data_IF_797423747290
#
_entry.id   IF_797423747290
#
_cell.length_a   1.000
_cell.length_b   1.000
_cell.length_c   1.000
_cell.angle_alpha   90.00
_cell.angle_beta   90.00
_cell.angle_gamma   90.00
#
_symmetry.space_group_name_H-M   'P 1'
#
loop_
_entity.id
_entity.type
_entity.pdbx_description
1 polymer ?
#
# COMPACT_ATOMS: atom_id res chain seq x y z
N UNK A 1 23.60 16.61 -2.84
CA UNK A 1 22.22 16.31 -3.18
C UNK A 1 21.96 14.64 -3.71
N UNK A 2 21.36 13.21 -2.45
CA UNK A 2 21.47 12.19 -3.31
C UNK A 2 20.06 12.13 -4.02
N UNK A 3 19.75 11.18 -5.33
CA UNK A 3 18.89 11.48 -6.01
C UNK A 3 18.52 9.87 -5.76
N UNK A 4 17.79 9.83 -4.96
CA UNK A 4 16.72 8.48 -4.41
C UNK A 4 16.18 8.27 -5.42
N UNK A 5 16.40 7.17 -6.52
CA UNK A 5 15.57 6.90 -7.35
C UNK A 5 14.63 5.78 -6.55
N UNK A 6 13.39 5.66 -7.52
CA UNK A 6 12.19 4.65 -6.92
C UNK A 6 13.44 3.03 -7.19
N UNK A 7 13.83 3.07 -7.67
CA UNK A 7 14.66 1.85 -7.79
C UNK A 7 15.48 0.85 -6.37
N UNK A 8 15.49 2.03 -5.55
CA UNK A 8 16.33 2.09 -3.95
C UNK A 8 15.05 1.89 -3.08
N UNK A 9 13.69 2.52 -3.42
CA UNK A 9 12.83 2.32 -2.55
C UNK A 9 12.44 0.57 -2.00
N UNK A 10 12.88 0.67 -0.43
CA UNK A 10 12.60 -1.23 -0.35
C UNK A 10 11.15 -1.54 0.19
N UNK A 11 10.22 -0.48 0.37
CA UNK A 11 8.54 -0.27 0.69
C UNK A 11 7.66 0.45 -0.12
N UNK A 12 6.57 0.29 -0.42
CA UNK A 12 6.07 1.26 -1.25
C UNK A 12 4.74 1.08 -0.55
N UNK A 13 4.09 2.67 0.08
CA UNK A 13 2.31 2.32 0.34
C UNK A 13 1.63 3.11 -0.22
N UNK A 14 0.69 3.02 -0.25
CA UNK A 14 -0.30 3.25 -0.99
C UNK A 14 -1.92 3.72 0.12
N UNK A 15 -2.49 4.70 0.19
CA UNK A 15 -3.62 5.55 0.74
C UNK A 15 -4.66 5.50 -0.34
N UNK A 16 -5.61 4.77 -0.26
CA UNK A 16 -6.90 5.12 -1.25
C UNK A 16 -7.59 4.57 -0.97
N UNK A 17 -9.34 5.70 -0.72
CA UNK A 17 -10.76 4.95 -0.56
C UNK A 17 -11.32 3.94 -1.75
N UNK A 18 -10.50 3.43 -3.26
CA UNK A 18 -10.71 3.06 -3.93
C UNK A 18 -9.69 1.45 -4.23
N UNK A 19 -10.55 0.13 -4.05
CA UNK A 19 -10.09 -1.08 -4.53
C UNK A 19 -9.08 -1.46 -5.35
N UNK A 20 -9.58 -0.42 -6.70
CA UNK A 20 -8.67 -1.20 -7.29
C UNK A 20 -7.82 -1.06 -7.58
N UNK A 21 -7.17 0.64 -6.85
CA UNK A 21 -6.20 0.79 -6.57
C UNK A 21 -5.24 0.28 -5.72
N UNK A 22 -5.68 -0.55 -4.87
CA UNK A 22 -4.80 -1.01 -4.11
C UNK A 22 -4.58 -2.75 -4.68
N UNK A 23 -5.59 -2.78 -5.51
CA UNK A 23 -5.32 -4.49 -6.32
C UNK A 23 -4.21 -3.78 -7.40
N UNK A 24 -4.48 -2.99 -8.11
CA UNK A 24 -3.48 -3.16 -8.94
C UNK A 24 -1.92 -2.13 -8.80
N UNK A 25 -1.98 -2.05 -7.31
CA UNK A 25 -0.34 -1.70 -6.82
C UNK A 25 -0.09 -3.31 -6.65
N UNK A 26 -0.78 -3.86 -5.74
CA UNK A 26 -0.67 -5.44 -5.41
C UNK A 26 -0.09 -6.13 -6.71
N UNK A 27 -0.45 -6.69 -7.34
CA UNK A 27 -0.55 -6.79 -9.08
C UNK A 27 1.33 -6.13 -9.22
N UNK A 28 1.12 -4.69 -9.57
CA UNK A 28 2.17 -4.46 -9.95
C UNK A 28 3.78 -4.48 -9.01
N UNK A 29 3.20 -5.13 -7.71
CA UNK A 29 4.36 -5.42 -6.85
C UNK A 29 4.55 -6.79 -6.69
N UNK A 30 3.46 -7.91 -7.25
CA UNK A 30 3.41 -9.02 -7.19
C UNK A 30 3.58 -9.65 -6.24
N UNK A 31 2.58 -8.69 -5.45
CA UNK A 31 2.24 -9.10 -3.91
C UNK A 31 0.45 -9.41 -4.03
N UNK A 32 0.45 -10.57 -4.37
CA UNK A 32 -0.78 -11.06 -4.44
C UNK A 32 -0.80 -12.68 -4.07
N UNK A 33 -1.55 -13.13 -2.99
CA UNK A 33 -2.15 -12.40 -2.21
C UNK A 33 -1.51 -11.19 -1.30
N UNK A 34 -1.88 -10.17 -0.80
CA UNK A 34 -1.49 -9.24 0.61
C UNK A 34 -1.42 -9.48 1.52
N UNK A 35 0.09 -9.76 1.94
CA UNK A 35 0.77 -9.62 3.21
C UNK A 35 0.19 -9.36 4.48
N UNK A 36 -1.09 -9.37 5.14
CA UNK A 36 -1.42 -8.50 6.14
C UNK A 36 -0.33 -8.11 7.28
N UNK A 37 0.17 -9.44 7.22
CA UNK A 37 1.48 -9.20 9.03
C UNK A 37 2.66 -8.38 8.33
N UNK A 38 2.99 -7.92 6.79
CA UNK A 38 3.95 -7.36 6.45
C UNK A 38 3.38 -5.65 7.09
N UNK A 39 2.24 -5.33 6.38
CA UNK A 39 1.03 -4.42 6.75
C UNK A 39 1.24 -4.11 8.51
N UNK A 40 1.07 -5.12 8.51
CA UNK A 40 1.24 -4.31 10.58
C UNK A 40 2.36 -4.44 10.95
N UNK A 41 3.47 -5.25 10.67
CA UNK A 41 5.12 -4.93 11.11
C UNK A 41 5.62 -3.95 10.68
N UNK A 42 4.90 -3.10 9.55
CA UNK A 42 5.80 -1.70 8.55
C UNK A 42 5.07 -0.36 8.94
N UNK A 43 3.04 -0.60 8.94
CA UNK A 43 2.53 0.19 8.45
C UNK A 43 3.43 1.77 9.53
N UNK A 44 3.13 1.41 10.67
CA UNK A 44 3.61 2.67 11.66
C UNK A 44 4.84 3.49 11.16
N UNK A 45 6.03 2.62 11.08
CA UNK A 45 6.89 3.37 10.53
C UNK A 45 6.73 4.15 9.19
N UNK A 46 6.30 3.66 7.91
CA UNK A 46 5.96 3.92 6.78
C UNK A 46 5.15 4.77 6.99
N UNK A 47 3.70 5.42 7.72
CA UNK A 47 3.03 6.14 7.84
C UNK A 47 3.39 7.30 8.43
N UNK A 48 4.39 7.27 9.30
CA UNK A 48 5.21 8.51 9.90
C UNK A 48 6.51 8.96 9.33
N UNK A 49 7.23 8.16 8.50
CA UNK A 49 8.01 8.35 7.64
C UNK A 49 7.64 9.18 6.20
N UNK A 50 6.61 9.25 6.13
CA UNK A 50 5.66 10.18 4.99
C UNK A 50 5.92 11.49 5.34
N UNK A 51 5.99 12.43 4.29
CA UNK A 51 6.22 13.81 4.54
C UNK A 51 5.21 14.94 4.29
N UNK A 52 4.16 13.66 4.00
CA UNK A 52 2.50 14.53 3.59
C UNK A 52 2.11 15.03 4.82
N UNK A 53 2.06 15.78 5.57
CA UNK A 53 1.24 16.23 7.04
C UNK A 53 -0.04 15.94 7.36
N UNK A 54 -1.05 15.32 6.42
CA UNK A 54 -2.13 14.73 7.00
C UNK A 54 -2.34 13.05 7.01
N UNK A 55 -1.27 12.26 6.48
CA UNK A 55 -0.99 10.94 6.45
C UNK A 55 0.29 10.96 7.81
N UNK A 56 1.34 11.61 8.00
CA UNK A 56 1.77 11.36 9.09
C UNK A 56 1.62 11.64 10.07
N UNK A 57 0.39 12.22 10.42
CA UNK A 57 -0.48 12.27 11.64
C UNK A 57 -1.89 11.82 11.82
N UNK A 58 -1.82 11.06 10.60
CA UNK A 58 -3.05 10.12 10.52
C UNK A 58 -3.08 8.84 11.08
N UNK A 59 -4.52 8.20 12.41
CA UNK A 59 -4.46 7.23 13.16
C UNK A 59 -4.45 5.99 11.79
N UNK A 60 -3.87 5.15 12.37
CA UNK A 60 -3.99 3.84 11.76
C UNK A 60 -5.68 2.73 12.39
N UNK A 61 -6.37 2.51 11.75
CA UNK A 61 -7.79 2.17 11.72
C UNK A 61 -8.01 0.54 11.13
N UNK A 62 -7.87 -0.39 12.43
CA UNK A 62 -8.46 -1.41 11.87
C UNK A 62 -7.80 -3.11 12.78
N UNK A 63 -8.29 -4.27 12.45
CA UNK A 63 -7.81 -5.09 13.10
C UNK A 63 -6.68 -5.49 13.27
N UNK A 64 -5.59 -5.58 12.30
CA UNK A 64 -3.96 -5.58 12.52
C UNK A 64 -3.08 -4.44 12.92
N UNK A 65 -4.31 -3.57 13.33
CA UNK A 65 -3.25 -2.53 14.16
C UNK A 65 -3.71 -2.08 15.80
N UNK A 66 -4.09 -3.14 16.19
CA UNK A 66 -4.58 -3.29 18.04
C UNK A 66 -5.75 -2.42 18.02
N UNK A 67 -6.00 -1.52 17.39
CA UNK A 67 -6.54 -0.38 17.50
C UNK A 67 -8.37 -1.30 18.17
N UNK A 68 -9.08 -0.38 18.86
CA UNK A 68 -10.54 -0.77 19.42
C UNK A 68 -11.30 -1.65 17.78
N UNK A 69 -11.94 -2.24 18.49
CA UNK A 69 -12.59 -2.99 17.55
C UNK A 69 -14.05 -1.91 16.58
N UNK A 70 -13.84 -1.00 16.12
CA UNK A 70 -14.99 -0.45 15.14
C UNK A 70 -15.91 -1.46 14.32
N UNK A 71 -16.95 -1.74 15.02
CA UNK A 71 -18.05 -2.22 14.06
C UNK A 71 -18.85 -1.49 13.42
N UNK A 72 -19.13 -1.59 11.75
CA UNK A 72 -19.90 -1.01 11.11
C UNK A 72 -21.33 -1.34 11.69
N UNK A 73 -22.10 -0.40 12.04
CA UNK A 73 -23.83 -0.46 12.07
C UNK A 73 -24.26 -1.70 11.15
N UNK A 74 -23.83 -2.15 10.08
CA UNK A 74 -24.43 -2.61 8.76
C UNK A 74 -23.89 -4.00 8.03
N UNK A 75 -23.24 -4.80 8.91
CA UNK A 75 -22.34 -5.61 8.59
C UNK A 75 -21.51 -6.94 9.15
N UNK A 76 -21.45 -6.45 10.43
CA UNK A 76 -20.85 -7.22 11.42
C UNK A 76 -19.14 -7.55 11.16
N UNK A 77 -18.68 -6.76 9.93
CA UNK A 77 -17.38 -6.94 9.34
C UNK A 77 -16.97 -5.68 9.98
N UNK A 78 -15.41 -5.94 10.42
CA UNK A 78 -14.74 -5.45 11.33
C UNK A 78 -13.60 -4.69 10.16
N UNK A 79 -13.25 -3.51 10.10
CA UNK A 79 -12.05 -2.77 9.25
C UNK A 79 -11.19 -3.39 9.49
N UNK A 80 -10.15 -4.05 8.71
CA UNK A 80 -8.93 -4.96 8.55
C UNK A 80 -7.68 -3.13 8.66
N UNK A 81 -7.86 -2.55 7.45
CA UNK A 81 -6.24 -1.84 7.51
C UNK A 81 -7.22 -0.44 6.80
N UNK A 82 -6.96 0.74 7.70
CA UNK A 82 -7.55 1.70 7.11
C UNK A 82 -6.64 3.12 7.62
N UNK A 83 -6.67 4.47 7.09
CA UNK A 83 -5.99 5.36 7.95
C UNK A 83 -7.12 6.87 7.90
N UNK A 84 -6.89 7.52 8.94
CA UNK A 84 -8.09 8.01 8.97
C UNK A 84 -7.42 9.51 8.65
N UNK A 85 -8.28 9.65 7.43
CA UNK A 85 -7.77 10.98 6.69
C UNK A 85 -8.73 12.40 6.54
N UNK A 86 -10.06 11.97 7.38
CA UNK A 86 -10.96 13.04 7.21
C UNK A 86 -11.25 13.38 6.10
N UNK A 87 -11.48 12.42 5.07
CA UNK A 87 -11.50 12.56 3.45
C UNK A 87 -12.92 12.22 2.90
N UNK A 88 -13.91 13.12 3.29
CA UNK A 88 -15.77 12.99 2.99
C UNK A 88 -15.56 13.08 1.52
N UNK A 89 -15.68 12.19 0.81
CA UNK A 89 -16.12 11.64 -0.18
C UNK A 89 -17.74 10.80 -0.59
N UNK A 90 -18.35 10.93 -1.42
CA UNK A 90 -19.71 10.11 -1.79
C UNK A 90 -18.76 8.75 -2.30
N UNK A 91 -19.02 7.78 -1.40
CA UNK A 91 -18.52 6.44 -1.91
C UNK A 91 -19.41 5.51 -2.49
N UNK A 92 -20.14 6.01 -2.90
CA UNK A 92 -21.36 5.12 -3.66
C UNK A 92 -20.58 4.30 -4.69
N UNK A 93 -19.84 5.04 -5.69
CA UNK A 93 -19.28 4.29 -6.36
C UNK A 93 -18.17 3.04 -6.07
N UNK A 94 -17.34 3.20 -5.31
CA UNK A 94 -16.52 2.61 -4.39
C UNK A 94 -17.29 1.39 -3.49
N UNK A 95 -17.82 1.55 -2.93
CA UNK A 95 -18.96 0.56 -2.65
C UNK A 95 -19.54 -0.15 -3.28
N UNK A 96 -20.07 0.18 -4.17
CA UNK A 96 -20.62 -0.90 -4.85
C UNK A 96 -19.40 -1.77 -5.95
N UNK A 97 -18.35 -1.04 -6.27
CA UNK A 97 -16.86 -1.94 -6.59
C UNK A 97 -16.95 -2.84 -5.69
N UNK A 98 -16.26 -2.69 -4.28
CA UNK A 98 -16.46 -3.35 -3.21
C UNK A 98 -17.49 -4.89 -2.77
N UNK A 99 -18.71 -4.59 -3.24
CA UNK A 99 -20.16 -5.51 -3.31
C UNK A 99 -19.32 -6.87 -4.30
N UNK A 100 -18.96 -5.86 -5.58
CA UNK A 100 -18.13 -7.35 -6.58
C UNK A 100 -17.40 -8.13 -6.29
N UNK A 101 -16.08 -7.37 -6.07
CA UNK A 101 -14.80 -8.13 -5.16
C UNK A 101 -14.67 -8.62 -3.83
N UNK A 102 -15.96 -8.44 -3.17
CA UNK A 102 -16.48 -9.14 -1.95
C UNK A 102 -15.21 -10.27 -1.25
N UNK A 103 -15.38 -11.37 -2.45
CA UNK A 103 -14.87 -12.61 -1.79
C UNK A 103 -13.49 -12.62 -1.76
N UNK A 104 -12.92 -11.73 -2.62
CA UNK A 104 -11.25 -11.78 -2.90
C UNK A 104 -11.04 -10.50 -2.25
N UNK A 105 -11.66 -9.26 -1.37
CA UNK A 105 -11.14 -8.28 -0.76
C UNK A 105 -11.00 -8.88 0.70
N UNK A 106 -9.40 -8.39 0.85
CA UNK A 106 -9.06 -9.03 2.38
C UNK A 106 -9.10 -7.75 3.55
N UNK A 107 -9.01 -6.60 3.04
CA UNK A 107 -9.02 -5.23 3.64
C UNK A 107 -10.06 -4.50 4.37
N UNK A 108 -11.27 -5.49 4.78
CA UNK A 108 -12.40 -4.92 5.34
C UNK A 108 -12.94 -4.20 4.76
N UNK A 109 -14.28 -3.72 5.34
CA UNK A 109 -15.10 -2.70 4.47
C UNK A 109 -14.38 -1.11 5.11
N UNK A 110 -14.72 -0.25 4.51
CA UNK A 110 -14.11 1.41 4.45
C UNK A 110 -15.42 1.91 4.40
N UNK A 111 -14.66 2.46 5.66
CA UNK A 111 -15.62 4.07 6.65
C UNK A 111 -15.44 4.99 6.41
N UNK A 112 -16.08 5.80 6.54
CA UNK A 112 -16.50 6.85 5.83
C UNK A 112 -15.73 7.96 6.51
N UNK A 113 -14.98 8.71 6.07
CA UNK A 113 -13.66 9.52 6.44
C UNK A 113 -12.44 8.59 6.54
N UNK A 114 -12.11 7.85 6.09
CA UNK A 114 -11.04 6.52 5.80
C UNK A 114 -10.65 6.22 4.53
N UNK A 115 -9.44 5.76 4.50
CA UNK A 115 -9.16 5.35 3.14
C UNK A 115 -8.00 4.23 3.71
N UNK A 116 -8.47 3.38 2.53
CA UNK A 116 -7.27 2.05 2.56
C UNK A 116 -6.10 2.57 2.38
N UNK A 117 -5.28 1.77 3.76
CA UNK A 117 -3.79 2.06 3.78
C UNK A 117 -2.95 0.45 3.30
N UNK A 118 -2.58 0.35 2.56
CA UNK A 118 -1.63 -1.03 2.28
C UNK A 118 -0.07 -0.63 2.09
N UNK A 119 0.91 -1.41 2.57
CA UNK A 119 2.40 -1.37 2.40
C UNK A 119 2.83 -2.63 2.38
N UNK A 120 3.38 -2.59 0.90
CA UNK A 120 4.15 -3.74 0.50
C UNK A 120 5.60 -3.35 -0.25
N UNK A 121 6.10 -4.77 0.44
CA UNK A 121 7.87 -4.59 -0.46
C UNK A 121 7.78 -4.27 -1.91
N UNK A 122 8.54 -3.41 -2.22
CA UNK A 122 9.65 -2.24 -3.28
C UNK A 122 10.04 -3.79 -4.31
N UNK A 123 9.34 -4.45 -5.07
CA UNK A 123 9.90 -5.47 -6.26
C UNK A 123 10.56 -4.50 -6.97
N UNK A 124 11.91 -4.53 -6.80
CA UNK A 124 12.34 -3.51 -7.66
C UNK A 124 12.59 -4.65 -8.87
N UNK A 125 11.83 -4.32 -9.77
CA UNK A 125 12.33 -5.07 -11.80
C UNK A 125 13.34 -4.44 -11.89
N UNK A 126 14.32 -4.92 -11.74
CA UNK A 126 16.02 -4.93 -12.56
C UNK A 126 15.96 -5.33 -13.09
N UNK A 127 15.61 -4.09 -14.47
CA UNK A 127 15.89 -4.53 -15.91
C UNK A 127 17.24 -4.57 -15.71
N UNK A 128 18.01 -5.68 -16.11
CA UNK A 128 19.06 -6.15 -16.20
C UNK A 128 19.22 -5.98 -17.51
N UNK A 129 19.99 -4.00 -17.37
CA UNK A 129 21.50 -4.19 -18.15
C UNK A 129 22.03 -5.02 -18.03
N UNK A 130 21.95 -5.65 -19.27
CA UNK A 130 23.41 -6.46 -20.03
C UNK A 130 24.68 -5.38 -19.86
N UNK A 131 25.54 -5.04 -18.92
CA UNK A 131 26.48 -4.49 -19.42
C UNK A 131 27.34 -5.24 -20.57
N UNK A 132 27.33 -5.35 -21.65
CA UNK A 132 28.46 -6.17 -22.27
C UNK A 132 29.38 -5.50 -22.21
N UNK A 133 30.59 -6.43 -21.50
CA UNK A 133 31.81 -5.77 -21.21
C UNK A 133 32.69 -5.88 -22.43
N UNK A 134 33.02 -4.51 -22.94
CA UNK A 134 33.57 -4.68 -24.64
C UNK A 134 35.28 -4.78 -23.93
N UNK A 135 35.65 -5.95 -23.77
CA UNK A 135 37.03 -6.14 -23.17
C UNK A 135 37.96 -5.61 -24.46
N UNK A 136 38.41 -4.48 -23.99
CA UNK A 136 39.52 -4.06 -24.96
C UNK A 136 40.72 -4.97 -24.73
N UNK A 137 41.13 -5.26 -25.72
CA UNK A 137 42.29 -6.21 -25.25
C UNK A 137 43.45 -5.24 -25.69
N UNK A 138 44.23 -4.58 -24.96
CA UNK A 138 45.58 -3.34 -25.22
C UNK A 138 46.68 -4.61 -25.38
N UNK A 139 47.41 -4.20 -26.70
CA UNK A 139 48.40 -5.21 -27.30
C UNK A 139 49.34 -3.94 -27.52
N UNK A 140 50.54 -3.83 -26.49
CA UNK A 140 51.63 -3.29 -26.60
C UNK A 140 52.82 -4.17 -26.00
N UNK A 141 54.20 -3.81 -26.23
CA UNK A 141 54.77 -2.32 -26.96
C UNK A 141 55.67 -3.34 -28.53
#
# INVERSE_FOLDING_TARGET
MAKNSIADAVIIGLVSSHPHAVIALSNACNCVPIDLKFIADHAEDVIRACHVPYLSQAQLVGSIFNSQPLLTENNNQQPVSLVETDFFVDHKEVLAVLEHIRDRWILGPLLDGHEFFVVLPATCVRHSKTRSSGSSCNSSP
#
